data_IF_363499638284
#
_entry.id   IF_363499638284
#
_cell.length_a   1.000
_cell.length_b   1.000
_cell.length_c   1.000
_cell.angle_alpha   90.00
_cell.angle_beta   90.00
_cell.angle_gamma   90.00
#
_symmetry.space_group_name_H-M   'P 1'
#
loop_
_entity.id
_entity.type
_entity.pdbx_description
1 polymer ?
#
# COMPACT_ATOMS: atom_id res chain seq x y z
N UNK A 1 1.00 9.59 -6.34
CA UNK A 1 1.62 8.97 -6.55
C UNK A 1 2.14 9.85 -7.97
N UNK A 2 1.43 9.89 -9.00
CA UNK A 2 2.02 10.60 -10.82
C UNK A 2 2.81 11.63 -10.24
N UNK A 3 1.88 13.21 -9.35
CA UNK A 3 2.65 14.48 -9.12
C UNK A 3 4.08 13.80 -8.41
N UNK A 4 4.51 13.19 -7.05
CA UNK A 4 5.07 12.77 -6.50
C UNK A 4 6.43 12.15 -7.18
N UNK A 5 6.00 11.21 -8.26
CA UNK A 5 7.09 11.05 -8.95
C UNK A 5 7.44 11.38 -10.10
N UNK A 6 6.49 12.63 -10.58
CA UNK A 6 7.03 13.66 -11.82
C UNK A 6 7.74 14.65 -11.02
N UNK A 7 7.86 14.79 -9.85
CA UNK A 7 8.44 15.98 -9.16
C UNK A 7 9.31 16.05 -8.13
N UNK A 8 9.38 15.03 -7.98
CA UNK A 8 10.78 13.89 -6.95
C UNK A 8 11.45 13.46 -6.52
N UNK A 9 11.96 12.66 -5.71
CA UNK A 9 13.28 12.00 -5.98
C UNK A 9 12.43 10.56 -6.45
N UNK A 10 13.37 9.66 -6.51
CA UNK A 10 13.01 8.24 -6.84
C UNK A 10 12.67 7.61 -5.06
N UNK A 11 13.38 8.12 -3.71
CA UNK A 11 12.68 7.46 -2.82
C UNK A 11 11.42 8.28 -2.73
N UNK A 12 11.23 9.45 -2.89
CA UNK A 12 9.85 9.93 -2.37
C UNK A 12 8.42 9.48 -3.33
N UNK A 13 8.47 9.18 -4.48
CA UNK A 13 8.20 7.91 -5.55
C UNK A 13 7.60 6.82 -4.63
N UNK A 14 8.78 6.19 -4.37
CA UNK A 14 8.37 4.92 -3.63
C UNK A 14 7.89 5.02 -2.79
N UNK A 15 8.42 5.73 -1.73
CA UNK A 15 7.73 5.75 -0.36
C UNK A 15 6.11 6.35 -1.04
N UNK A 16 5.20 7.05 -1.94
CA UNK A 16 4.35 7.33 -2.01
C UNK A 16 3.25 5.93 -2.48
N UNK A 17 4.25 5.26 -2.88
CA UNK A 17 3.68 3.72 -3.20
C UNK A 17 3.76 2.44 -2.50
N UNK A 18 4.72 2.77 -1.62
CA UNK A 18 4.61 1.89 -0.40
C UNK A 18 3.41 1.32 0.64
N UNK A 19 2.20 2.63 0.99
CA UNK A 19 1.17 2.25 1.34
C UNK A 19 0.26 0.91 0.54
N UNK A 20 0.50 1.40 -0.58
CA UNK A 20 -0.54 0.22 -1.55
C UNK A 20 -0.06 -1.24 -1.15
N UNK A 21 1.03 -1.65 -1.15
CA UNK A 21 1.87 -2.60 -1.28
C UNK A 21 1.71 -3.17 -0.18
N UNK A 22 2.24 -2.88 1.19
CA UNK A 22 2.45 -2.86 2.54
C UNK A 22 1.01 -3.01 3.47
N UNK A 23 -0.14 -2.26 3.08
CA UNK A 23 -1.22 -2.60 3.51
C UNK A 23 -2.36 -3.38 3.11
N UNK A 24 -2.39 -4.02 1.65
CA UNK A 24 -2.93 -5.23 1.68
C UNK A 24 -3.03 -6.25 1.91
N UNK A 25 -1.17 -6.69 1.80
CA UNK A 25 -0.81 -7.44 2.88
C UNK A 25 -0.75 -7.74 4.22
N UNK A 26 -1.00 -6.03 5.10
CA UNK A 26 -1.37 -6.57 6.34
C UNK A 26 -2.74 -7.14 6.34
N UNK A 27 -3.60 -6.21 5.68
CA UNK A 27 -5.15 -6.69 5.70
C UNK A 27 -5.42 -7.99 5.71
N UNK A 28 -4.73 -8.49 4.70
CA UNK A 28 -5.26 -9.99 4.39
C UNK A 28 -4.72 -11.15 5.52
N UNK A 29 -3.27 -10.56 6.33
CA UNK A 29 -2.89 -11.28 7.19
C UNK A 29 -3.70 -10.98 8.68
N UNK A 30 -4.18 -9.72 9.08
CA UNK A 30 -4.77 -9.27 10.01
C UNK A 30 -6.31 -10.17 9.97
N UNK A 31 -6.60 -10.48 8.92
CA UNK A 31 -7.66 -11.31 8.47
C UNK A 31 -7.88 -12.44 8.07
N UNK A 32 -6.95 -13.00 8.27
CA UNK A 32 -6.47 -14.46 7.10
C UNK A 32 -7.65 -15.57 7.81
N UNK A 33 -7.59 -15.71 9.27
CA UNK A 33 -9.11 -16.68 9.51
C UNK A 33 -10.24 -16.34 8.58
N UNK A 34 -10.83 -15.21 8.41
CA UNK A 34 -12.29 -15.21 8.26
C UNK A 34 -11.67 -15.30 6.45
N UNK A 35 -11.17 -14.40 6.47
CA UNK A 35 -10.77 -14.44 4.67
C UNK A 35 -10.81 -16.19 4.25
N UNK A 36 -9.97 -16.81 4.80
CA UNK A 36 -10.11 -18.28 4.46
C UNK A 36 -11.48 -18.89 4.80
N UNK A 37 -12.22 -18.40 5.89
CA UNK A 37 -13.45 -19.24 6.09
C UNK A 37 -14.53 -18.59 5.32
N UNK A 38 -14.31 -17.81 4.47
CA UNK A 38 -14.97 -16.75 4.11
C UNK A 38 -16.23 -17.69 3.06
N UNK A 39 -17.16 -17.52 2.78
CA UNK A 39 -17.75 -18.75 1.89
C UNK A 39 -18.14 -18.08 0.70
N UNK A 40 -18.03 -16.63 0.03
CA UNK A 40 -18.00 -16.48 -1.28
C UNK A 40 -16.43 -16.60 -1.74
N UNK A 41 -16.43 -16.95 -2.65
CA UNK A 41 -15.15 -17.27 -3.33
C UNK A 41 -14.79 -16.45 -3.96
N UNK A 42 -14.86 -15.26 -4.07
CA UNK A 42 -14.39 -13.88 -4.91
C UNK A 42 -13.26 -13.47 -3.68
N UNK A 43 -13.73 -13.39 -2.34
CA UNK A 43 -13.06 -12.79 -1.34
C UNK A 43 -12.19 -13.32 -0.76
N UNK A 44 -12.46 -14.84 -1.16
CA UNK A 44 -10.80 -16.06 -0.96
C UNK A 44 -10.14 -15.62 -2.15
N UNK A 45 -10.40 -15.49 -3.26
CA UNK A 45 -9.85 -15.23 -4.36
C UNK A 45 -8.60 -14.35 -4.46
N UNK A 46 -9.12 -13.14 -4.08
CA UNK A 46 -8.61 -11.62 -3.49
C UNK A 46 -7.95 -12.10 -2.72
N UNK A 47 -7.91 -12.99 -1.39
CA UNK A 47 -7.47 -12.69 0.06
C UNK A 47 -6.07 -14.12 -0.98
N UNK A 48 -6.44 -14.68 -1.51
CA UNK A 48 -4.73 -15.54 -1.90
C UNK A 48 -4.02 -15.15 -2.27
N UNK A 49 -4.41 -13.84 -2.85
CA UNK A 49 -3.04 -13.15 -3.89
C UNK A 49 -2.11 -12.09 -2.78
N UNK A 50 -2.78 -11.60 -1.77
CA UNK A 50 -2.27 -11.00 -0.40
C UNK A 50 -1.78 -11.83 0.75
N UNK A 51 -2.26 -13.20 0.71
CA UNK A 51 -1.80 -14.35 1.60
C UNK A 51 -0.68 -15.00 0.70
N UNK A 52 -0.35 -14.90 -0.20
CA UNK A 52 0.73 -15.44 -1.17
C UNK A 52 2.18 -14.91 -0.64
N UNK A 53 2.99 -16.31 -0.95
CA UNK A 53 4.60 -16.21 -0.26
C UNK A 53 5.21 -14.83 -1.22
N UNK A 54 4.75 -14.86 -2.70
CA UNK A 54 5.20 -14.31 -3.95
C UNK A 54 5.05 -12.79 -3.66
N UNK A 55 3.87 -12.38 -3.36
CA UNK A 55 3.38 -11.33 -2.86
C UNK A 55 4.23 -10.69 -1.32
N UNK A 56 4.26 -11.39 -0.63
CA UNK A 56 5.02 -10.90 0.79
C UNK A 56 6.74 -10.64 0.57
N UNK A 57 7.25 -11.68 -0.56
CA UNK A 57 8.30 -11.73 -0.99
C UNK A 57 8.60 -9.70 -1.60
N UNK A 58 7.64 -9.99 -2.33
CA UNK A 58 7.95 -8.51 -3.14
C UNK A 58 7.30 -7.35 -2.37
N UNK A 59 6.55 -7.71 -1.59
CA UNK A 59 6.46 -6.66 -0.12
C UNK A 59 7.91 -6.27 0.52
N UNK A 60 8.38 -6.84 0.89
CA UNK A 60 9.51 -7.24 1.59
C UNK A 60 10.72 -6.66 0.92
N UNK A 61 11.09 -6.99 -0.49
CA UNK A 61 11.74 -6.47 -0.94
C UNK A 61 11.49 -4.74 -1.54
N UNK A 62 10.51 -4.58 -1.82
CA UNK A 62 10.17 -2.91 -1.94
C UNK A 62 10.40 -2.85 -0.81
N UNK A 63 10.41 -2.84 0.68
CA UNK A 63 10.71 -1.97 1.78
C UNK A 63 11.80 -1.76 1.96
N UNK A 64 13.00 -3.23 1.38
CA UNK A 64 14.12 -3.07 1.26
C UNK A 64 14.80 -1.94 0.65
N UNK A 65 14.12 -2.08 -0.59
CA UNK A 65 14.76 -1.16 -1.28
C UNK A 65 14.47 0.66 -1.08
N UNK A 66 13.34 0.83 -0.30
CA UNK A 66 13.04 2.06 0.43
C UNK A 66 13.91 2.36 1.34
N UNK A 67 14.36 1.23 2.24
CA UNK A 67 15.73 1.26 2.97
C UNK A 67 17.09 1.64 2.87
N UNK A 68 17.32 1.32 1.40
CA UNK A 68 18.36 1.19 0.74
C UNK A 68 18.51 3.23 0.10
N UNK A 69 17.76 3.24 -0.68
CA UNK A 69 17.62 4.77 -0.86
C UNK A 69 17.42 5.75 -0.02
N UNK A 70 16.50 5.84 1.55
CA UNK A 70 16.51 6.28 2.10
C UNK A 70 18.59 6.55 3.42
N UNK A 71 19.42 5.33 2.93
CA UNK A 71 20.46 5.36 3.80
C UNK A 71 21.29 6.38 2.57
N UNK A 72 21.13 6.71 1.33
CA UNK A 72 21.34 7.18 0.39
C UNK A 72 21.47 8.71 0.39
N UNK A 73 20.18 9.05 0.87
CA UNK A 73 19.86 10.30 0.72
C UNK A 73 19.40 11.20 1.94
N UNK A 74 19.13 10.48 2.87
CA UNK A 74 18.95 11.11 3.92
C UNK A 74 18.43 12.32 4.50
N UNK A 75 18.24 12.75 5.53
CA UNK A 75 17.95 14.20 5.91
C UNK A 75 16.52 14.57 5.68
N UNK A 76 15.47 13.76 4.77
CA UNK A 76 14.40 14.08 4.53
C UNK A 76 13.15 13.50 4.80
N UNK A 77 13.18 12.97 6.31
CA UNK A 77 12.23 12.10 7.10
C UNK A 77 10.87 12.22 7.10
N UNK A 78 11.32 14.08 7.33
CA UNK A 78 9.76 14.48 7.67
C UNK A 78 9.34 14.74 6.60
N UNK A 79 9.49 14.89 5.28
CA UNK A 79 9.11 14.96 4.15
C UNK A 79 8.56 13.49 3.21
N UNK A 80 9.28 12.39 3.45
CA UNK A 80 9.12 11.03 3.71
C UNK A 80 7.68 10.57 4.31
N UNK A 81 7.31 10.95 5.55
CA UNK A 81 6.33 10.91 6.67
C UNK A 81 5.26 11.42 5.75
N UNK A 82 5.33 12.57 5.37
CA UNK A 82 3.95 13.02 4.85
C UNK A 82 3.55 12.64 3.62
N UNK A 83 4.52 12.25 2.91
CA UNK A 83 4.03 11.78 1.58
C UNK A 83 3.40 10.44 1.79
N UNK A 84 4.01 9.53 3.00
CA UNK A 84 3.58 8.11 3.33
C UNK A 84 2.26 8.16 4.24
N UNK A 85 1.86 9.47 5.06
CA UNK A 85 0.85 9.35 5.86
C UNK A 85 -0.28 9.95 4.74
N UNK A 86 -0.22 10.93 3.73
CA UNK A 86 -0.51 11.48 2.69
C UNK A 86 -1.22 10.15 1.60
N UNK A 87 -0.38 8.97 1.65
CA UNK A 87 -0.68 7.62 0.40
C UNK A 87 -1.75 6.79 1.35
N UNK A 88 -1.31 6.34 2.57
CA UNK A 88 -2.11 6.04 3.63
C UNK A 88 -3.81 6.20 3.75
N UNK A 89 -3.73 7.70 3.46
CA UNK A 89 -5.17 8.35 3.67
C UNK A 89 -5.83 7.90 2.59
N UNK A 90 -4.94 7.89 1.73
CA UNK A 90 -6.05 7.48 0.35
C UNK A 90 -6.41 6.07 -0.09
N UNK A 91 -5.64 5.00 0.42
CA UNK A 91 -5.39 3.95 0.59
C UNK A 91 -6.99 3.91 1.17
N UNK A 92 -7.24 4.43 3.24
CA UNK A 92 -8.38 4.46 3.46
C UNK A 92 -9.57 5.03 2.71
N UNK A 93 -9.46 6.03 1.67
CA UNK A 93 -10.64 6.51 1.41
C UNK A 93 -10.96 5.46 -0.07
N UNK A 94 -9.92 4.53 0.01
CA UNK A 94 -9.99 3.73 -1.51
C UNK A 94 -11.09 2.91 -0.55
N UNK A 95 -10.89 2.32 0.18
CA UNK A 95 -12.01 1.45 0.58
C UNK A 95 -13.28 2.21 1.09
N UNK A 96 -13.22 3.52 1.57
CA UNK A 96 -14.28 3.70 2.10
C UNK A 96 -15.09 4.05 0.91
N UNK A 97 -14.97 4.67 -0.41
CA UNK A 97 -14.99 4.85 -1.22
C UNK A 97 -15.64 4.04 -1.96
N UNK A 98 -15.10 2.56 -2.19
CA UNK A 98 -15.66 0.87 -2.22
C UNK A 98 -16.83 0.94 -1.44
N UNK A 99 -17.20 1.23 -0.36
CA UNK A 99 -17.82 0.69 0.73
C UNK A 99 -19.26 1.62 0.29
N UNK A 100 -19.26 3.20 0.40
CA UNK A 100 -20.16 3.56 -0.11
C UNK A 100 -20.61 3.46 -1.47
N UNK A 101 -20.26 2.85 -2.59
CA UNK A 101 -20.15 3.27 -3.58
C UNK A 101 -20.19 4.64 -4.04
N UNK A 102 -19.48 5.43 -3.65
CA UNK A 102 -18.98 6.84 -4.01
C UNK A 102 -19.28 6.92 -5.63
N UNK A 103 -19.66 8.35 -6.12
CA UNK A 103 -19.86 9.05 -7.38
C UNK A 103 -19.47 9.99 -7.32
N UNK A 104 -19.44 10.69 -8.40
CA UNK A 104 -18.66 11.86 -8.71
C UNK A 104 -19.92 12.98 -8.25
N UNK A 105 -19.52 13.92 -7.26
CA UNK A 105 -20.98 14.98 -6.90
C UNK A 105 -21.34 15.69 -8.28
N UNK A 106 -20.96 15.25 -9.16
CA UNK A 106 -21.36 16.33 -10.91
C UNK A 106 -22.92 15.52 -11.28
#
# INVERSE_FOLDING_TARGET
MIATCSTGTALECMVSLLPCYWSYRGIALANERLLRKNSVDLYRRWASVYLSSEYGEAVEEYRRAVDRLWREEGGVYRRLKRIFRKATRYEYMFWDMAWRMEKWPV
#
